data_IF_026348814957
#
_entry.id   IF_026348814957
#
_cell.length_a   1.000
_cell.length_b   1.000
_cell.length_c   1.000
_cell.angle_alpha   90.00
_cell.angle_beta   90.00
_cell.angle_gamma   90.00
#
_symmetry.space_group_name_H-M   'P 1'
#
loop_
_entity.id
_entity.type
_entity.pdbx_description
1 polymer ?
#
# COMPACT_ATOMS: atom_id res chain seq x y z
N UNK A 1 -21.66 -13.35 -0.82
CA UNK A 1 -20.70 -13.19 0.34
C UNK A 1 -19.27 -12.76 0.51
N UNK A 2 -18.77 -11.65 -0.27
CA UNK A 2 -17.66 -11.23 -0.77
C UNK A 2 -16.63 -11.49 0.67
N UNK A 3 -15.92 -12.36 0.65
CA UNK A 3 -14.81 -12.12 2.30
C UNK A 3 -13.95 -11.26 1.70
N UNK A 4 -14.39 -10.16 2.26
CA UNK A 4 -13.24 -8.78 2.30
C UNK A 4 -12.02 -9.71 3.00
N UNK A 5 -11.19 -9.41 1.94
CA UNK A 5 -9.58 -10.30 2.27
C UNK A 5 -9.37 -9.15 3.75
N UNK A 6 -8.89 -9.95 4.86
CA UNK A 6 -8.44 -9.08 5.69
C UNK A 6 -7.59 -8.34 5.97
N UNK A 7 -8.25 -6.97 6.12
CA UNK A 7 -7.53 -5.64 5.65
C UNK A 7 -6.45 -4.97 6.67
N UNK A 8 -5.66 -4.45 5.97
CA UNK A 8 -4.71 -4.37 7.51
C UNK A 8 -4.71 -2.56 7.08
N UNK A 9 -4.34 -1.94 8.41
CA UNK A 9 -4.14 -0.78 8.14
C UNK A 9 -2.41 -0.28 8.42
N UNK A 10 -2.07 0.48 7.54
CA UNK A 10 -0.61 1.25 7.70
C UNK A 10 -0.64 2.52 7.64
N UNK A 11 0.62 3.13 7.68
CA UNK A 11 0.87 4.46 7.29
C UNK A 11 2.19 4.79 6.47
N UNK A 12 1.97 4.96 5.47
CA UNK A 12 3.49 5.47 4.58
C UNK A 12 3.97 6.90 5.04
N UNK A 13 5.07 6.67 5.68
CA UNK A 13 5.89 7.74 5.80
C UNK A 13 7.32 7.94 5.30
N UNK A 14 7.37 7.57 4.06
CA UNK A 14 8.73 7.76 3.34
C UNK A 14 8.02 7.70 1.98
N UNK A 15 9.43 7.42 0.78
CA UNK A 15 8.99 7.24 -0.56
C UNK A 15 8.83 5.38 -0.86
N UNK A 16 7.89 5.35 -0.93
CA UNK A 16 6.81 4.56 -1.52
C UNK A 16 6.04 4.81 -3.03
N UNK A 17 6.96 4.00 -3.76
CA UNK A 17 6.52 3.72 -5.20
C UNK A 17 5.74 2.23 -5.91
N UNK A 18 4.51 2.38 -6.67
CA UNK A 18 4.21 1.17 -7.55
C UNK A 18 4.50 1.40 -9.03
N UNK A 19 4.03 0.52 -10.04
CA UNK A 19 4.58 0.60 -11.16
C UNK A 19 2.88 -0.14 -11.18
N UNK A 20 1.97 0.40 -12.65
CA UNK A 20 0.89 0.03 -13.18
C UNK A 20 1.10 -0.51 -14.40
N UNK A 21 1.51 -1.90 -14.40
CA UNK A 21 1.55 -2.71 -15.71
C UNK A 21 3.07 -1.85 -16.14
N UNK A 22 2.97 -1.59 -17.13
CA UNK A 22 4.67 -1.41 -18.34
C UNK A 22 4.60 0.58 -17.73
N UNK A 23 3.57 0.68 -17.16
CA UNK A 23 4.10 2.29 -16.97
C UNK A 23 4.97 2.95 -16.23
N UNK A 24 5.03 4.32 -15.91
CA UNK A 24 6.07 4.67 -15.17
C UNK A 24 5.69 4.42 -13.59
N UNK A 25 6.78 4.51 -12.82
CA UNK A 25 7.02 4.34 -11.45
C UNK A 25 6.24 5.76 -10.83
N UNK A 26 5.38 5.33 -9.80
CA UNK A 26 4.28 6.26 -9.60
C UNK A 26 4.87 5.98 -8.27
N UNK A 27 4.32 7.66 -6.94
CA UNK A 27 4.94 7.60 -5.81
C UNK A 27 3.38 7.42 -5.43
N UNK A 28 3.15 6.81 -4.03
CA UNK A 28 2.08 6.88 -2.85
C UNK A 28 2.55 8.10 -1.95
N UNK A 29 0.94 8.62 -1.91
CA UNK A 29 1.83 9.73 -0.67
C UNK A 29 1.60 9.57 0.27
N UNK A 30 1.89 10.03 1.36
CA UNK A 30 2.19 10.30 2.90
C UNK A 30 1.35 10.23 3.71
N UNK A 31 0.62 9.04 4.25
CA UNK A 31 -0.29 8.81 5.08
C UNK A 31 -0.74 7.55 5.44
N UNK A 32 -2.25 7.64 5.77
CA UNK A 32 -2.99 6.09 5.64
C UNK A 32 -3.36 5.54 5.01
N UNK A 33 -3.16 4.05 5.01
CA UNK A 33 -3.28 3.57 4.22
C UNK A 33 -4.20 2.20 4.40
N UNK A 34 -4.79 1.66 3.70
CA UNK A 34 -5.25 0.48 3.75
C UNK A 34 -4.63 -0.63 2.69
N UNK A 35 -4.43 -1.53 3.35
CA UNK A 35 -3.60 -2.64 2.88
C UNK A 35 -4.01 -4.00 2.62
N UNK A 36 -4.60 -4.66 1.33
CA UNK A 36 -5.25 -5.94 1.46
C UNK A 36 -3.65 -6.43 0.86
N UNK A 37 -3.47 -7.77 1.38
CA UNK A 37 -3.10 -8.85 1.19
C UNK A 37 -3.33 -9.97 0.47
N UNK A 38 -2.60 -10.12 -0.82
CA UNK A 38 -2.83 -11.35 -1.39
C UNK A 38 -1.76 -12.51 -1.67
N UNK A 39 -1.86 -13.44 -2.44
CA UNK A 39 -1.18 -14.71 -2.18
C UNK A 39 0.65 -14.34 -2.89
N UNK A 40 0.57 -13.06 -3.95
CA UNK A 40 1.36 -13.06 -4.24
C UNK A 40 2.00 -10.89 -4.56
N UNK A 41 0.73 -10.54 -4.04
CA UNK A 41 1.09 -9.02 -3.79
C UNK A 41 0.14 -8.65 -3.04
N UNK A 42 0.20 -7.82 -2.72
CA UNK A 42 -0.01 -6.48 -1.96
C UNK A 42 -0.47 -5.27 -2.44
N UNK A 43 -2.09 -5.17 -2.46
CA UNK A 43 -2.67 -3.62 -2.67
C UNK A 43 -2.72 -2.97 -2.03
N UNK A 44 -2.20 -1.55 -2.09
CA UNK A 44 -2.36 -0.68 -1.14
C UNK A 44 -3.68 0.30 -1.58
N UNK A 45 -4.50 0.74 -1.14
CA UNK A 45 -5.79 1.84 -1.14
C UNK A 45 -5.27 2.90 -0.18
N UNK A 46 -5.25 3.63 -0.82
CA UNK A 46 -5.42 5.46 -0.26
C UNK A 46 -6.39 6.54 -0.41
N UNK A 47 -6.46 7.70 -0.14
CA UNK A 47 -6.98 9.20 -0.21
C UNK A 47 -6.18 9.69 -1.09
N UNK A 48 -6.64 10.36 -1.79
CA UNK A 48 -5.81 11.13 -2.94
C UNK A 48 -6.09 12.88 -1.99
N UNK A 49 -5.01 13.82 -2.02
CA UNK A 49 -5.43 15.25 -1.95
C UNK A 49 -7.12 15.69 -2.45
N UNK A 50 -6.82 15.21 -3.67
CA UNK A 50 -8.20 15.22 -4.40
C UNK A 50 -9.95 14.64 -4.23
N UNK A 51 -9.94 13.86 -2.73
CA UNK A 51 -10.42 13.21 -2.00
C UNK A 51 -11.04 12.09 -2.93
N UNK A 52 -10.32 11.37 -4.63
CA UNK A 52 -10.40 10.55 -4.93
C UNK A 52 -9.54 9.24 -4.30
N UNK A 53 -10.14 7.95 -4.43
CA UNK A 53 -9.22 6.81 -4.10
C UNK A 53 -8.01 6.69 -5.49
N UNK A 54 -7.04 6.30 -4.64
CA UNK A 54 -5.91 5.87 -4.77
C UNK A 54 -5.67 4.26 -4.73
N UNK A 55 -4.86 3.82 -5.66
CA UNK A 55 -4.66 2.39 -5.86
C UNK A 55 -3.37 2.05 -6.31
N UNK A 56 -2.80 0.99 -5.44
CA UNK A 56 -1.27 0.58 -6.39
C UNK A 56 -1.41 -1.02 -5.50
N UNK A 57 -0.49 -1.67 -6.96
CA UNK A 57 0.02 -3.37 -5.82
C UNK A 57 1.73 -3.17 -6.42
N UNK A 58 1.86 -3.81 -4.62
CA UNK A 58 3.33 -4.10 -4.89
C UNK A 58 3.31 -5.64 -4.64
N UNK A 59 4.28 -6.24 -5.27
CA UNK A 59 5.11 -7.32 -4.56
C UNK A 59 5.17 -7.63 -3.18
N UNK A 60 5.08 -8.49 -2.49
CA UNK A 60 5.44 -9.23 -1.63
C UNK A 60 6.31 -8.43 -0.93
N UNK A 61 7.52 -8.45 -1.95
CA UNK A 61 8.95 -8.49 -1.93
C UNK A 61 9.42 -6.63 -1.53
N UNK A 62 8.95 -6.21 -2.74
CA UNK A 62 8.65 -4.78 -2.56
C UNK A 62 8.30 -3.99 -1.36
N UNK A 63 6.63 -4.73 -0.92
CA UNK A 63 6.40 -4.19 0.40
C UNK A 63 6.61 -4.54 1.52
N UNK A 64 7.43 -5.90 1.68
CA UNK A 64 8.67 -6.35 3.08
C UNK A 64 9.98 -5.34 2.81
N UNK A 65 10.05 -4.98 1.79
CA UNK A 65 11.28 -4.16 1.65
C UNK A 65 11.07 -2.44 2.28
N UNK A 66 10.03 -1.97 1.67
CA UNK A 66 9.01 -0.92 2.27
C UNK A 66 9.04 -1.00 4.00
N UNK A 67 8.37 -1.75 4.55
CA UNK A 67 8.68 -2.13 5.82
C UNK A 67 9.94 -2.13 6.63
N UNK A 68 10.80 -2.44 6.36
CA UNK A 68 12.02 -2.91 6.52
C UNK A 68 12.84 -1.75 6.94
N UNK A 69 12.49 -0.65 5.52
CA UNK A 69 13.16 0.72 5.02
C UNK A 69 12.51 1.69 6.12
N UNK A 70 11.02 1.15 6.85
CA UNK A 70 10.16 2.30 7.59
C UNK A 70 9.39 3.24 6.73
N UNK A 71 9.53 2.74 5.52
CA UNK A 71 8.58 3.72 4.77
C UNK A 71 7.08 3.30 5.00
N UNK A 72 6.75 2.09 5.14
CA UNK A 72 5.83 1.91 5.13
C UNK A 72 5.80 1.36 6.95
N UNK A 73 4.64 2.01 7.81
CA UNK A 73 4.64 1.15 9.30
C UNK A 73 3.36 0.74 8.98
N UNK A 74 3.14 -0.57 9.81
CA UNK A 74 1.95 -1.16 9.94
C UNK A 74 1.86 -0.92 11.08
N UNK A 75 0.00 -0.47 10.97
CA UNK A 75 -0.59 -0.60 12.41
C UNK A 75 -1.05 -1.11 13.23
N UNK A 76 0.03 -2.03 13.90
CA UNK A 76 -0.19 -3.13 15.18
C UNK A 76 -1.57 -2.82 15.67
N UNK A 77 -2.33 -3.38 15.66
CA UNK A 77 -3.34 -3.15 16.31
C UNK A 77 -3.07 -4.20 17.67
N UNK A 78 -2.74 -3.47 18.68
CA UNK A 78 -2.36 -3.62 20.34
C UNK A 78 -3.78 -4.57 20.73
#
# INVERSE_FOLDING_TARGET
MTQQPDKQSATVHGEVTYREGDGPQLRIPEGQVDVYPGADSVVLRWKTADGSAGQGALTRSQYAQYLREGNIVEAQQR
#
